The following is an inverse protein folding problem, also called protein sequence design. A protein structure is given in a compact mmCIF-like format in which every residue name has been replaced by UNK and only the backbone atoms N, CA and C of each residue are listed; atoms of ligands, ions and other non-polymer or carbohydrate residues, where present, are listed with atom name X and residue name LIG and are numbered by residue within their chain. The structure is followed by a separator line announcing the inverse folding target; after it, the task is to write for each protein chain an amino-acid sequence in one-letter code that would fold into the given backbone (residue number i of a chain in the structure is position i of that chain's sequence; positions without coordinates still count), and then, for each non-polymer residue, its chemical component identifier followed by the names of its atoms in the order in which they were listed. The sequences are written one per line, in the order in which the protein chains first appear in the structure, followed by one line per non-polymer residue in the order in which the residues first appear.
data_IF_034477045945
#
_entry.id   IF_034477045945
#
_cell.length_a   1.000
_cell.length_b   1.000
_cell.length_c   1.000
_cell.angle_alpha   90.00
_cell.angle_beta   90.00
_cell.angle_gamma   90.00
#
_symmetry.space_group_name_H-M   'P 1'
#
loop_
_entity.id
_entity.type
_entity.pdbx_description
1 polymer ?
#
# COMPACT_ATOMS: atom_id res chain seq x y z
N UNK A 1 -24.13 6.43 -25.90
CA UNK A 1 -24.21 6.48 -24.29
C UNK A 1 -24.68 5.32 -23.97
N UNK A 2 -23.53 5.41 -22.15
CA UNK A 2 -23.92 4.35 -21.60
C UNK A 2 -24.64 3.87 -20.96
N UNK A 3 -25.78 3.03 -21.29
CA UNK A 3 -27.32 2.58 -20.58
C UNK A 3 -27.60 2.60 -19.12
N UNK A 4 -26.47 2.37 -18.28
CA UNK A 4 -25.67 2.13 -17.33
C UNK A 4 -26.22 3.64 -16.39
N UNK A 5 -25.38 5.11 -17.14
CA UNK A 5 -25.30 6.23 -16.69
C UNK A 5 -26.70 6.71 -16.98
N UNK A 6 -27.50 6.10 -18.36
CA UNK A 6 -28.55 7.15 -18.65
C UNK A 6 -29.56 6.91 -17.30
N UNK A 7 -29.66 5.19 -16.85
CA UNK A 7 -30.26 4.79 -15.75
C UNK A 7 -29.84 5.23 -14.66
N UNK A 8 -28.60 5.63 -13.92
CA UNK A 8 -28.59 6.26 -12.90
C UNK A 8 -29.29 7.67 -13.03
N UNK A 9 -28.72 8.36 -13.83
CA UNK A 9 -29.31 9.92 -13.87
C UNK A 9 -30.89 10.06 -14.14
N UNK A 10 -31.71 9.16 -14.36
CA UNK A 10 -32.83 8.44 -14.55
C UNK A 10 -33.99 8.44 -13.13
N UNK A 11 -32.57 8.08 -11.90
CA UNK A 11 -32.53 7.15 -10.78
C UNK A 11 -33.41 6.21 -11.11
N UNK A 12 -33.34 5.37 -11.65
CA UNK A 12 -33.57 3.94 -12.25
C UNK A 12 -32.51 2.90 -11.39
N UNK A 13 -31.42 3.16 -11.33
CA UNK A 13 -30.58 2.81 -10.87
C UNK A 13 -29.45 3.04 -9.24
N UNK A 14 -30.25 2.76 -8.10
CA UNK A 14 -29.23 3.55 -7.34
C UNK A 14 -28.20 3.71 -7.08
N UNK A 15 -27.30 4.58 -6.92
CA UNK A 15 -25.61 5.09 -6.99
C UNK A 15 -24.73 3.83 -6.75
N UNK A 16 -25.20 3.01 -5.48
CA UNK A 16 -24.27 1.82 -5.22
C UNK A 16 -24.10 0.99 -5.86
N UNK A 17 -25.35 0.50 -6.68
CA UNK A 17 -25.42 -0.54 -7.41
C UNK A 17 -24.48 -0.70 -8.30
N UNK A 18 -24.70 0.74 -9.02
CA UNK A 18 -23.40 1.57 -10.27
C UNK A 18 -22.21 1.21 -10.03
N UNK A 19 -21.55 2.27 -8.20
CA UNK A 19 -20.77 2.03 -8.22
C UNK A 19 -19.75 0.93 -8.07
N UNK A 20 -20.56 -0.09 -7.51
CA UNK A 20 -19.90 -1.66 -7.19
C UNK A 20 -20.45 -2.17 -8.81
N UNK A 21 -20.77 -1.70 -9.28
CA UNK A 21 -20.53 -3.09 -10.81
C UNK A 21 -19.44 -2.06 -11.76
N UNK A 22 -19.47 -1.03 -11.36
CA UNK A 22 -17.86 0.08 -12.18
C UNK A 22 -16.85 -0.65 -11.19
N UNK A 23 -16.92 -0.89 -9.98
CA UNK A 23 -15.49 -1.16 -9.88
C UNK A 23 -15.04 -2.62 -10.01
N UNK A 24 -16.39 -3.68 -9.69
CA UNK A 24 -16.13 -4.81 -10.39
C UNK A 24 -15.25 -5.00 -11.62
N UNK A 25 -16.01 -4.42 -12.59
CA UNK A 25 -15.36 -4.10 -13.81
C UNK A 25 -14.05 -3.22 -14.24
N UNK A 26 -13.93 -2.75 -13.40
CA UNK A 26 -12.31 -2.34 -12.90
C UNK A 26 -11.53 -3.07 -12.94
N UNK A 27 -11.76 -3.64 -11.91
CA UNK A 27 -10.86 -4.85 -11.26
C UNK A 27 -10.84 -6.10 -12.54
N UNK A 28 -11.70 -6.47 -13.23
CA UNK A 28 -11.76 -7.60 -14.31
C UNK A 28 -10.80 -7.17 -15.13
N UNK A 29 -10.38 -5.95 -15.49
CA UNK A 29 -10.13 -5.07 -16.25
C UNK A 29 -8.86 -4.56 -16.37
N UNK A 30 -8.33 -5.26 -14.88
CA UNK A 30 -7.24 -5.04 -14.73
C UNK A 30 -5.99 -5.54 -15.21
N UNK A 31 -5.14 -4.50 -15.78
CA UNK A 31 -3.67 -4.61 -16.41
C UNK A 31 -2.66 -3.92 -15.57
N UNK A 32 -1.32 -4.26 -16.24
CA UNK A 32 0.01 -4.34 -15.61
C UNK A 32 -0.33 -2.33 -16.38
N UNK A 33 0.09 -1.56 -15.25
CA UNK A 33 0.53 0.01 -15.39
C UNK A 33 1.80 0.06 -16.20
N UNK A 34 1.93 0.72 -17.53
CA UNK A 34 2.81 1.34 -18.01
C UNK A 34 3.85 2.35 -17.35
N UNK A 35 2.99 3.41 -16.72
CA UNK A 35 2.94 4.62 -16.57
C UNK A 35 3.38 4.94 -15.35
N UNK A 36 3.29 3.94 -14.59
CA UNK A 36 3.51 3.94 -12.63
C UNK A 36 4.43 3.14 -12.49
N UNK A 37 5.75 3.76 -11.92
CA UNK A 37 6.97 2.84 -11.73
C UNK A 37 7.30 3.55 -9.78
N UNK A 38 7.81 2.41 -9.03
CA UNK A 38 7.98 2.70 -7.83
C UNK A 38 9.55 2.51 -7.89
N UNK A 39 10.44 3.65 -7.58
CA UNK A 39 11.69 3.53 -7.15
C UNK A 39 11.91 2.85 -5.91
N UNK A 40 12.70 1.34 -6.42
CA UNK A 40 12.77 0.75 -5.07
C UNK A 40 14.10 0.92 -4.35
N UNK A 41 14.77 1.24 -3.18
CA UNK A 41 15.79 1.22 -2.00
C UNK A 41 16.18 -0.66 -1.82
N UNK A 42 15.20 -1.09 -1.81
CA UNK A 42 15.82 -2.38 -1.47
C UNK A 42 16.69 -3.42 -2.24
N UNK A 43 17.82 -3.53 -1.65
CA UNK A 43 19.19 -4.38 -2.19
C UNK A 43 18.44 -5.70 -2.24
N UNK A 44 17.75 -6.61 -1.56
CA UNK A 44 16.86 -7.72 -1.85
C UNK A 44 15.44 -7.83 -2.61
N UNK A 45 15.12 -9.12 -2.27
CA UNK A 45 13.40 -9.04 -3.02
C UNK A 45 12.58 -8.47 -1.81
N UNK A 46 11.61 -7.57 -2.50
CA UNK A 46 10.30 -7.57 -1.56
C UNK A 46 9.44 -8.37 -1.10
N UNK A 47 9.00 -8.67 -0.08
CA UNK A 47 8.94 -9.97 0.68
C UNK A 47 7.58 -9.56 0.92
N UNK A 48 6.99 -7.92 1.20
CA UNK A 48 5.83 -7.90 1.49
C UNK A 48 5.87 -6.22 1.85
N UNK A 49 4.42 -5.96 1.14
CA UNK A 49 3.55 -4.76 0.73
C UNK A 49 2.55 -4.25 1.54
N UNK A 50 2.28 -3.25 2.29
CA UNK A 50 1.03 -2.61 3.16
C UNK A 50 0.10 -1.51 2.96
N UNK A 51 -0.81 -1.44 2.53
CA UNK A 51 -1.46 0.03 1.92
C UNK A 51 -2.17 0.81 3.13
N UNK A 52 -1.74 1.79 3.49
CA UNK A 52 -2.79 2.89 4.75
C UNK A 52 -3.64 2.44 4.59
N UNK A 53 -5.10 2.51 5.38
CA UNK A 53 -6.34 1.88 5.34
C UNK A 53 -7.53 3.50 5.13
N UNK A 54 -6.63 4.29 5.63
CA UNK A 54 -7.21 5.52 6.10
C UNK A 54 -7.79 6.46 4.62
N UNK A 55 -6.55 6.99 4.29
CA UNK A 55 -6.75 7.94 2.71
C UNK A 55 -6.01 7.02 2.03
N UNK A 56 -4.99 5.95 1.78
CA UNK A 56 -4.15 4.78 0.76
C UNK A 56 -3.09 5.84 0.09
N UNK A 57 -2.49 6.75 0.93
CA UNK A 57 -1.64 7.92 0.40
C UNK A 57 -0.45 6.83 0.79
N UNK A 58 -0.27 5.99 1.78
CA UNK A 58 0.85 5.66 2.14
C UNK A 58 1.44 4.50 1.80
N UNK A 59 2.32 4.16 1.78
CA UNK A 59 2.70 2.16 1.44
C UNK A 59 3.69 1.75 1.95
N UNK A 60 4.06 0.88 3.12
CA UNK A 60 5.00 0.30 3.26
C UNK A 60 5.41 -0.85 2.29
N UNK A 61 7.05 -0.85 2.46
CA UNK A 61 7.57 -2.29 2.01
C UNK A 61 8.63 -3.06 3.18
N UNK A 62 8.40 -4.48 2.96
CA UNK A 62 9.56 -4.60 4.02
C UNK A 62 10.71 -5.68 2.91
N UNK A 63 11.23 -5.80 2.84
CA UNK A 63 12.82 -6.12 1.85
C UNK A 63 13.26 -7.76 2.45
N UNK A 64 13.93 -8.34 2.21
CA UNK A 64 14.85 -9.54 2.42
C UNK A 64 15.94 -8.73 3.01
N UNK A 65 16.59 -7.91 2.77
CA UNK A 65 17.70 -6.78 2.81
C UNK A 65 17.41 -6.11 4.38
N UNK A 66 16.46 -6.93 5.34
CA UNK A 66 16.59 -6.41 6.32
C UNK A 66 15.59 -4.76 6.69
N UNK A 67 15.33 -4.18 5.46
CA UNK A 67 14.97 -2.94 5.11
C UNK A 67 13.19 -2.79 5.40
N UNK A 68 12.96 -1.43 5.86
CA UNK A 68 11.57 -1.53 5.80
C UNK A 68 11.22 0.39 4.94
N UNK A 69 10.36 0.25 4.19
CA UNK A 69 10.41 1.41 3.63
C UNK A 69 8.75 2.19 3.44
N UNK A 70 8.75 3.62 3.44
CA UNK A 70 7.65 3.90 3.62
C UNK A 70 7.64 4.79 2.38
N UNK A 71 6.23 4.92 1.36
CA UNK A 71 6.68 5.54 0.10
C UNK A 71 4.88 6.74 0.12
N UNK A 72 5.48 7.97 -0.50
CA UNK A 72 3.69 8.16 -0.92
C UNK A 72 3.81 8.21 -2.00
N UNK A 73 2.49 7.17 -2.14
CA UNK A 73 1.52 7.03 -3.75
C UNK A 73 1.31 8.23 -4.46
N UNK A 74 1.42 9.66 -3.85
CA UNK A 74 0.62 10.33 -4.45
C UNK A 74 1.77 11.72 -4.95
N UNK A 75 3.11 10.97 -4.46
CA UNK A 75 4.32 11.98 -5.11
C UNK A 75 4.90 11.54 -6.63
N UNK A 76 5.48 12.08 -7.30
CA UNK A 76 5.96 12.00 -8.82
C UNK A 76 7.53 12.50 -9.21
N UNK A 77 8.06 11.92 -9.42
CA UNK A 77 8.52 10.39 -9.19
C UNK A 77 7.41 9.59 -7.32
N UNK A 78 7.13 8.04 -7.56
CA UNK A 78 7.02 7.33 -6.30
C UNK A 78 8.24 6.94 -5.68
N UNK A 79 8.70 7.88 -4.67
CA UNK A 79 9.86 7.36 -4.75
C UNK A 79 9.72 6.94 -2.94
N UNK A 80 10.87 6.40 -2.01
CA UNK A 80 11.39 6.35 -0.71
C UNK A 80 10.96 7.48 0.36
N UNK A 81 10.01 7.76 1.04
CA UNK A 81 9.86 9.17 2.06
C UNK A 81 10.86 9.14 3.17
N UNK A 82 10.90 7.68 3.33
CA UNK A 82 11.22 7.31 4.67
C UNK A 82 11.45 5.69 5.02
N UNK A 83 12.74 5.36 5.92
CA UNK A 83 13.24 4.20 5.97
C UNK A 83 13.52 3.09 6.97
N UNK A 84 13.10 2.56 7.67
CA UNK A 84 13.66 1.58 8.96
C UNK A 84 14.85 1.26 9.04
N UNK A 85 15.82 2.08 9.75
CA UNK A 85 17.39 1.59 9.69
C UNK A 85 17.14 0.27 9.73
N UNK A 86 18.74 -0.17 8.61
CA UNK A 86 18.81 -1.61 8.46
C UNK A 86 19.17 -2.48 9.72
N UNK A 87 19.68 -2.19 10.53
CA UNK A 87 19.92 -2.74 11.95
C UNK A 87 18.73 -2.91 12.74
N UNK A 88 17.66 -2.56 12.29
CA UNK A 88 16.10 -2.98 12.92
C UNK A 88 16.33 -4.76 13.34
N UNK A 89 16.11 -4.95 12.29
CA UNK A 89 16.06 -6.58 11.91
C UNK A 89 16.94 -6.77 11.82
N UNK A 90 17.28 -8.70 12.50
CA UNK A 90 18.61 -9.23 11.39
C UNK A 90 18.27 -9.92 11.04
N UNK A 91 17.21 -10.60 10.01
CA UNK A 91 16.64 -11.52 9.33
C UNK A 91 15.77 -10.62 8.50
N UNK A 92 15.65 -10.56 7.35
CA UNK A 92 14.75 -10.37 5.97
C UNK A 92 13.14 -9.97 6.63
N UNK A 93 12.38 -9.37 6.53
CA UNK A 93 11.22 -8.75 6.41
C UNK A 93 10.19 -9.74 6.17
N UNK A 94 9.33 -10.50 7.05
CA UNK A 94 8.86 -11.43 6.32
C UNK A 94 7.08 -10.77 6.01
N UNK A 95 6.85 -10.11 6.92
CA UNK A 95 5.37 -9.13 6.63
C UNK A 95 5.54 -7.71 7.34
N UNK A 96 4.53 -6.67 6.71
CA UNK A 96 4.82 -5.43 7.54
C UNK A 96 2.95 -5.31 7.38
N UNK A 97 2.08 -4.63 8.38
CA UNK A 97 0.93 -4.13 8.53
C UNK A 97 1.00 -2.90 9.33
N UNK A 98 -0.05 -2.15 8.71
CA UNK A 98 -0.47 -0.40 9.26
C UNK A 98 -1.19 -1.14 10.36
N UNK A 99 -0.97 -0.36 11.31
CA UNK A 99 -2.35 -0.08 12.48
C UNK A 99 -3.00 -0.01 12.13
N UNK A 100 -4.75 -0.47 12.09
CA UNK A 100 -5.92 -0.13 11.43
C UNK A 100 -6.74 0.88 12.05
N UNK A 101 -6.48 1.54 13.26
CA UNK A 101 -6.83 3.01 14.17
C UNK A 101 -6.02 4.11 13.95
N UNK A 102 -4.89 3.60 13.79
CA UNK A 102 -3.74 4.89 13.74
C UNK A 102 -2.70 4.73 12.44
N UNK A 103 -2.85 5.74 11.56
CA UNK A 103 -1.48 5.85 10.59
C UNK A 103 0.00 6.11 11.34
N UNK A 104 -0.41 6.74 12.72
CA UNK A 104 0.95 6.71 13.56
C UNK A 104 1.75 5.53 14.01
N UNK A 105 1.51 4.44 13.39
CA UNK A 105 1.86 3.43 13.79
C UNK A 105 2.37 2.15 12.67
N UNK A 106 2.98 1.33 13.02
CA UNK A 106 2.89 0.22 11.92
C UNK A 106 4.20 -1.03 12.69
N UNK A 107 3.65 -2.28 12.27
CA UNK A 107 4.04 -3.56 12.87
C UNK A 107 4.95 -4.59 12.07
N UNK A 108 6.02 -4.69 12.07
CA UNK A 108 7.15 -5.87 11.59
C UNK A 108 6.94 -7.20 11.74
N UNK A 109 6.64 -8.12 11.06
CA UNK A 109 7.61 -9.56 11.55
C UNK A 109 8.70 -9.58 10.42
N UNK A 110 9.73 -10.61 11.23
CA UNK A 110 10.93 -10.90 10.77
C UNK A 110 11.24 -12.53 10.78
N UNK A 111 12.39 -12.81 9.85
CA UNK A 111 13.09 -14.24 10.23
C UNK A 111 13.85 -14.38 11.32
N UNK A 112 14.04 -13.19 11.99
CA UNK A 112 14.40 -13.26 13.24
C UNK A 112 14.22 -13.60 14.65
N UNK A 113 12.54 -13.97 14.42
CA UNK A 113 11.90 -14.01 15.18
C UNK A 113 11.33 -13.23 16.10
N UNK A 114 11.35 -11.97 15.58
CA UNK A 114 10.81 -10.74 16.42
C UNK A 114 9.82 -10.17 15.59
N UNK A 115 8.73 -9.72 16.44
CA UNK A 115 7.71 -8.73 15.75
C UNK A 115 8.26 -7.00 16.72
N UNK A 116 8.35 -5.99 15.78
CA UNK A 116 8.43 -4.83 15.93
C UNK A 116 7.41 -4.36 16.18
N UNK A 117 7.58 -2.58 17.13
CA UNK A 117 5.99 -1.93 16.76
C UNK A 117 6.81 -0.44 16.07
N UNK A 118 6.67 0.39 15.28
CA UNK A 118 7.23 1.31 14.87
C UNK A 118 6.66 2.53 15.23
N UNK A 119 7.06 4.05 15.51
CA UNK A 119 6.61 5.10 15.34
C UNK A 119 6.67 5.55 13.38
N UNK A 120 5.94 5.88 12.92
CA UNK A 120 6.26 6.03 12.02
C UNK A 120 6.63 7.64 11.79
N UNK A 121 6.61 8.45 12.69
CA UNK A 121 6.72 9.83 12.43
C UNK A 121 7.99 10.19 12.74
N UNK A 122 8.77 9.00 13.61
CA UNK A 122 10.01 9.17 14.15
C UNK A 122 11.20 7.68 13.36
N UNK A 123 9.98 6.62 12.93
CA UNK A 123 10.98 5.85 11.72
C UNK A 123 12.05 4.89 13.51
N UNK A 124 11.31 4.62 14.58
CA UNK A 124 11.97 4.44 15.78
C UNK A 124 10.94 3.16 16.31
#
# INVERSE_FOLDING_TARGET
MNRSLLDRELGIERPNVLKTQEITRRVYALDLSRTKSVATLHDGPVNCLDIENVEGRYMLSGGSDTSIHLYDLEERPIQSTAEVPRNSHIYGVSGVSWYPFDTGMFLSSSFDHTIKVWDTNTMQ
#
